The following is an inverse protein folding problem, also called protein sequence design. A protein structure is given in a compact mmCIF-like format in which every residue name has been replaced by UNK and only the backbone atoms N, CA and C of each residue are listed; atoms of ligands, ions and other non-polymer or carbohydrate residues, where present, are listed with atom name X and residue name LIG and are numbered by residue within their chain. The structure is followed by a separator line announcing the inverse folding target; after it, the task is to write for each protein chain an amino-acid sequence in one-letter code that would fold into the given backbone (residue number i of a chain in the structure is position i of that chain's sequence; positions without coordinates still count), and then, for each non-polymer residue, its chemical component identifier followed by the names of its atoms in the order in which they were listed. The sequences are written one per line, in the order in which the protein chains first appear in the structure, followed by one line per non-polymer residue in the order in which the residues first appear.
data_IF_325796005828
#
_entry.id   IF_325796005828
#
_cell.length_a   1.000
_cell.length_b   1.000
_cell.length_c   1.000
_cell.angle_alpha   90.00
_cell.angle_beta   90.00
_cell.angle_gamma   90.00
#
_symmetry.space_group_name_H-M   'P 1'
#
loop_
_entity.id
_entity.type
_entity.pdbx_description
1 polymer ?
#
# COMPACT_ATOMS: atom_id res chain seq x y z
N UNK A 1 55.85 -75.68 10.44
CA UNK A 1 56.03 -74.51 9.82
C UNK A 1 54.24 -73.93 9.88
N UNK A 2 53.82 -72.54 9.49
CA UNK A 2 53.14 -71.81 9.34
C UNK A 2 52.09 -72.16 8.75
N UNK A 3 50.85 -72.25 8.72
CA UNK A 3 49.49 -71.67 8.18
C UNK A 3 49.54 -70.66 7.71
N UNK A 4 49.23 -69.43 6.29
CA UNK A 4 48.83 -68.17 6.52
C UNK A 4 47.34 -68.21 7.12
N UNK A 5 47.30 -66.84 7.84
CA UNK A 5 46.12 -66.23 7.93
C UNK A 5 46.10 -65.46 7.11
N UNK A 6 45.18 -65.02 6.32
CA UNK A 6 44.36 -64.32 5.01
C UNK A 6 44.21 -63.20 6.42
N UNK A 7 44.32 -61.86 6.62
CA UNK A 7 43.58 -60.78 7.20
C UNK A 7 43.14 -60.58 6.25
N UNK A 8 41.43 -60.29 6.49
CA UNK A 8 40.51 -60.09 5.91
C UNK A 8 40.45 -57.98 6.39
N UNK A 9 40.96 -56.98 5.90
CA UNK A 9 40.74 -55.69 6.22
C UNK A 9 38.87 -55.03 5.87
N UNK A 10 38.40 -55.27 6.61
CA UNK A 10 36.70 -54.48 6.27
C UNK A 10 36.94 -52.73 6.38
N UNK A 11 37.17 -52.11 5.12
CA UNK A 11 36.89 -50.87 5.16
C UNK A 11 35.70 -50.59 5.33
N UNK A 12 35.17 -49.95 7.06
CA UNK A 12 34.11 -49.62 7.27
C UNK A 12 33.82 -48.24 6.51
N UNK A 13 33.18 -47.85 5.45
CA UNK A 13 32.93 -46.33 4.82
C UNK A 13 31.71 -46.38 6.40
N UNK A 14 32.46 -44.84 6.75
CA UNK A 14 31.56 -44.16 7.56
C UNK A 14 30.90 -42.82 6.96
N UNK A 15 29.78 -43.42 6.52
CA UNK A 15 28.61 -42.23 6.13
C UNK A 15 28.74 -41.18 6.62
N UNK A 16 29.47 -39.85 6.65
CA UNK A 16 28.61 -38.99 7.61
C UNK A 16 27.29 -38.75 7.12
N UNK A 17 26.31 -38.77 7.94
CA UNK A 17 24.68 -38.40 7.63
C UNK A 17 24.99 -36.56 8.17
N UNK A 18 25.35 -35.54 7.33
CA UNK A 18 25.30 -34.16 8.12
C UNK A 18 23.57 -34.46 8.32
N UNK A 19 22.74 -34.53 8.66
CA UNK A 19 21.80 -33.84 9.29
C UNK A 19 21.76 -32.83 9.28
N UNK A 20 21.45 -31.98 8.53
CA UNK A 20 21.14 -30.37 8.96
C UNK A 20 19.97 -30.32 9.56
N UNK A 21 19.89 -29.92 11.00
CA UNK A 21 18.54 -29.41 11.47
C UNK A 21 18.21 -28.59 11.04
N UNK A 22 17.11 -27.94 10.31
CA UNK A 22 16.47 -26.82 9.87
C UNK A 22 15.99 -26.44 11.18
N UNK A 23 16.75 -25.81 11.90
CA UNK A 23 16.36 -24.79 12.76
C UNK A 23 15.66 -23.83 12.69
N UNK A 24 14.21 -24.12 13.15
CA UNK A 24 12.71 -23.14 12.73
C UNK A 24 13.41 -21.88 12.48
N UNK A 25 13.11 -21.12 11.49
CA UNK A 25 13.03 -19.80 10.95
C UNK A 25 12.64 -18.77 12.27
N UNK A 26 13.55 -18.17 12.56
CA UNK A 26 12.69 -17.36 13.57
C UNK A 26 12.10 -15.92 13.07
N UNK A 27 10.93 -16.01 13.50
CA UNK A 27 10.14 -14.63 12.60
C UNK A 27 9.44 -13.65 13.30
N UNK A 28 9.38 -12.58 12.95
CA UNK A 28 8.93 -11.26 13.92
C UNK A 28 7.86 -10.81 13.14
N UNK A 29 7.47 -9.78 13.61
CA UNK A 29 6.30 -8.19 13.32
C UNK A 29 7.34 -6.98 13.22
N UNK A 30 6.95 -5.69 12.61
CA UNK A 30 7.42 -4.63 12.22
C UNK A 30 5.99 -4.01 12.13
N UNK A 31 6.04 -2.76 12.30
CA UNK A 31 5.05 -1.75 12.22
C UNK A 31 5.27 -0.70 11.49
N UNK A 32 4.75 -0.23 10.00
CA UNK A 32 5.21 0.73 9.37
C UNK A 32 3.82 1.82 9.52
N UNK A 33 4.52 2.93 9.85
CA UNK A 33 3.65 4.29 9.91
C UNK A 33 3.35 4.95 8.93
N UNK A 34 2.01 5.50 8.41
CA UNK A 34 2.62 6.43 6.98
C UNK A 34 1.67 7.85 7.46
N UNK A 35 2.88 8.90 8.33
CA UNK A 35 2.46 10.27 8.51
C UNK A 35 2.03 11.54 7.24
N UNK A 36 1.29 11.20 7.23
CA UNK A 36 1.08 12.35 6.38
C UNK A 36 0.93 14.27 6.93
N UNK A 37 2.22 14.57 6.67
CA UNK A 37 3.04 15.64 6.64
C UNK A 37 2.52 17.29 5.92
N UNK A 38 2.27 18.32 6.21
CA UNK A 38 2.26 19.16 5.40
C UNK A 38 3.08 20.49 5.40
N UNK A 39 3.49 21.21 4.50
CA UNK A 39 4.72 22.32 4.54
C UNK A 39 3.67 23.44 4.56
N UNK A 40 3.55 24.42 5.70
CA UNK A 40 2.80 25.36 5.85
C UNK A 40 3.59 26.78 6.17
N UNK A 41 3.57 27.57 5.42
CA UNK A 41 4.98 29.25 5.56
C UNK A 41 6.19 28.29 5.84
N UNK A 42 6.62 27.32 5.68
CA UNK A 42 7.69 26.56 5.13
C UNK A 42 8.75 25.61 6.84
N UNK A 43 7.47 25.77 7.26
CA UNK A 43 7.40 24.99 8.88
C UNK A 43 6.60 23.45 8.30
N UNK A 44 7.16 22.24 8.94
CA UNK A 44 6.66 20.92 8.54
C UNK A 44 5.48 20.87 10.15
N UNK A 45 4.25 20.35 9.55
CA UNK A 45 3.43 20.55 10.04
C UNK A 45 2.38 18.87 9.94
N UNK A 46 1.52 18.21 11.29
CA UNK A 46 0.63 17.17 11.13
C UNK A 46 -0.08 17.38 9.75
N UNK A 47 -0.83 17.20 8.86
CA UNK A 47 -1.85 17.18 8.38
C UNK A 47 -2.92 17.31 9.18
N UNK A 48 -3.56 18.46 9.27
CA UNK A 48 -4.96 18.42 9.61
C UNK A 48 -6.36 18.53 8.76
N UNK A 49 -7.27 18.23 8.87
CA UNK A 49 -8.34 17.99 8.18
C UNK A 49 -9.46 19.15 8.80
N UNK A 50 -9.95 20.21 8.02
CA UNK A 50 -11.65 20.60 8.31
C UNK A 50 -12.81 19.93 7.85
N UNK A 51 -13.59 19.95 9.20
CA UNK A 51 -15.16 19.95 8.65
C UNK A 51 -15.64 20.17 7.49
N UNK A 52 -15.94 19.71 6.68
CA UNK A 52 -16.83 20.25 5.17
C UNK A 52 -18.02 21.12 5.92
N UNK A 53 -17.81 22.44 4.63
CA UNK A 53 -18.72 23.05 4.40
C UNK A 53 -17.66 24.44 5.46
N UNK A 54 -16.67 23.89 6.09
CA UNK A 54 -15.84 24.99 6.54
C UNK A 54 -14.75 26.06 6.12
N UNK A 55 -15.18 27.46 5.93
CA UNK A 55 -14.18 28.29 5.22
C UNK A 55 -13.08 28.78 5.76
N UNK A 56 -12.20 27.84 6.91
CA UNK A 56 -11.31 27.93 7.36
C UNK A 56 -9.90 26.96 6.48
N UNK A 57 -9.54 28.03 5.69
CA UNK A 57 -8.26 27.16 4.49
C UNK A 57 -7.09 27.47 4.98
N UNK A 58 -6.26 26.55 5.72
CA UNK A 58 -5.34 25.85 6.78
C UNK A 58 -3.74 25.95 5.55
N UNK A 59 -3.77 25.64 4.36
CA UNK A 59 -3.05 25.37 3.18
C UNK A 59 -3.28 26.39 2.31
N UNK A 60 -2.01 26.66 1.27
CA UNK A 60 -1.75 27.33 0.27
C UNK A 60 -1.05 26.60 -0.71
N UNK A 61 -1.47 26.83 -2.41
CA UNK A 61 -0.75 25.78 -3.40
C UNK A 61 0.44 26.77 -3.56
N UNK A 62 1.04 26.28 -4.66
CA UNK A 62 1.86 26.94 -5.27
C UNK A 62 1.20 28.26 -6.44
N UNK A 63 -0.17 28.22 -6.36
CA UNK A 63 -0.22 29.51 -7.30
C UNK A 63 -1.01 30.32 -6.18
N UNK A 64 -0.68 30.31 -4.88
CA UNK A 64 -1.23 31.47 -3.79
C UNK A 64 -2.62 30.96 -3.12
N UNK A 65 -3.10 29.99 -3.75
CA UNK A 65 -4.62 30.01 -3.55
C UNK A 65 -5.14 29.39 -2.34
N UNK A 66 -5.59 29.56 -1.52
CA UNK A 66 -5.64 28.79 -0.07
C UNK A 66 -6.96 27.67 -0.43
N UNK A 67 -6.26 26.61 0.95
CA UNK A 67 -7.86 25.72 0.51
C UNK A 67 -7.86 24.74 1.93
N UNK A 68 -8.84 23.75 2.28
CA UNK A 68 -8.51 23.35 3.23
C UNK A 68 -8.65 21.50 2.74
N UNK A 69 -8.55 20.79 3.47
CA UNK A 69 -8.75 18.90 3.40
C UNK A 69 -9.73 18.88 4.31
N UNK A 70 -11.13 17.92 3.42
CA UNK A 70 -11.99 17.52 4.05
C UNK A 70 -11.70 15.62 3.93
N UNK A 71 -11.25 15.46 3.18
CA UNK A 71 -10.64 13.94 2.82
C UNK A 71 -9.25 13.92 2.38
N UNK A 72 -8.74 13.08 3.20
CA UNK A 72 -7.78 12.29 2.25
C UNK A 72 -7.84 10.42 2.57
N UNK A 73 -8.05 10.09 1.47
CA UNK A 73 -7.49 8.33 1.40
C UNK A 73 -7.13 8.13 0.81
N UNK A 74 -5.62 7.19 0.93
CA UNK A 74 -5.02 6.12 -0.23
C UNK A 74 -5.22 4.81 0.38
N UNK A 75 -4.80 4.19 -0.90
CA UNK A 75 -4.13 2.64 -0.95
C UNK A 75 -3.07 2.68 -0.69
N UNK A 76 -2.36 1.55 0.24
CA UNK A 76 -0.69 0.77 0.25
C UNK A 76 -0.73 -0.31 -0.06
N UNK A 77 0.16 -0.81 -1.10
CA UNK A 77 -0.41 -2.40 -1.24
C UNK A 77 1.62 -2.78 -1.71
N UNK A 78 1.55 -4.21 -2.25
CA UNK A 78 2.61 -4.72 -2.57
C UNK A 78 4.09 -4.04 -1.39
N UNK A 79 3.98 -4.10 -0.50
CA UNK A 79 5.19 -3.89 0.66
C UNK A 79 6.34 -4.86 0.60
N UNK A 80 7.65 -4.13 0.49
CA UNK A 80 8.72 -4.52 0.26
C UNK A 80 9.60 -4.72 1.07
N UNK A 81 10.65 -5.59 2.04
CA UNK A 81 10.75 -5.22 2.20
C UNK A 81 12.58 -6.04 1.88
N UNK A 82 13.91 -4.96 2.10
CA UNK A 82 15.09 -5.56 1.50
C UNK A 82 16.12 -5.40 2.60
N UNK A 83 16.55 -6.30 3.04
CA UNK A 83 17.23 -7.30 4.12
C UNK A 83 19.26 -6.44 3.29
N UNK A 84 19.76 -6.51 4.62
CA UNK A 84 20.76 -5.63 4.56
C UNK A 84 21.98 -6.98 3.34
N UNK A 85 21.46 -8.25 3.50
CA UNK A 85 22.14 -9.16 2.68
C UNK A 85 21.56 -9.74 1.05
N UNK A 86 20.85 -8.40 0.71
CA UNK A 86 20.11 -8.59 -0.36
C UNK A 86 18.77 -9.06 -0.47
N UNK A 87 18.56 -9.79 0.42
CA UNK A 87 17.34 -10.65 0.55
C UNK A 87 16.00 -9.73 0.48
N UNK A 88 15.13 -10.38 -0.02
CA UNK A 88 13.33 -9.09 -0.39
C UNK A 88 12.65 -9.96 0.34
N UNK A 89 12.04 -9.81 1.25
CA UNK A 89 10.82 -10.00 1.97
C UNK A 89 9.71 -9.11 1.16
N UNK A 90 8.40 -9.99 0.56
CA UNK A 90 7.30 -9.21 -0.04
C UNK A 90 6.38 -9.67 0.94
N UNK A 91 5.50 -8.70 1.13
CA UNK A 91 4.00 -9.10 1.58
C UNK A 91 3.17 -9.72 0.78
N UNK A 92 2.04 -10.46 1.28
CA UNK A 92 1.14 -10.94 0.71
C UNK A 92 0.06 -10.51 0.12
N UNK A 93 -0.25 -10.68 -1.45
CA UNK A 93 -1.47 -10.13 -1.90
C UNK A 93 -2.03 -11.25 -2.21
N UNK A 94 -2.89 -11.04 -1.18
CA UNK A 94 -4.33 -11.92 -1.29
C UNK A 94 -5.79 -11.11 -1.48
N UNK A 95 -6.77 -11.21 -2.48
CA UNK A 95 -7.91 -10.21 -2.31
C UNK A 95 -9.14 -11.86 -2.80
N UNK A 96 -9.88 -11.31 -1.88
CA UNK A 96 -11.05 -12.55 -1.32
C UNK A 96 -12.57 -11.81 -1.23
N UNK A 97 -13.43 -12.52 -1.13
CA UNK A 97 -14.82 -12.59 -1.37
C UNK A 97 -15.02 -11.77 0.59
N UNK A 98 -13.97 -12.60 1.18
CA UNK A 98 -13.99 -12.83 2.58
C UNK A 98 -13.29 -11.62 3.18
N UNK A 99 -11.93 -11.18 2.50
CA UNK A 99 -10.96 -10.01 2.84
C UNK A 99 -9.83 -9.88 2.12
N UNK A 100 -9.15 -8.98 2.66
CA UNK A 100 -7.60 -8.98 2.05
C UNK A 100 -6.56 -8.73 2.73
N UNK A 101 -5.43 -9.51 2.51
CA UNK A 101 -3.94 -9.38 2.73
C UNK A 101 -2.88 -8.39 1.76
N UNK A 102 -2.20 -7.53 2.32
CA UNK A 102 -1.48 -6.86 1.70
C UNK A 102 -1.86 -5.43 1.18
N UNK A 103 -2.74 -5.62 1.09
CA UNK A 103 -3.86 -4.22 0.49
C UNK A 103 -4.33 -3.37 1.86
N UNK A 104 -4.19 -2.09 1.79
CA UNK A 104 -3.83 -1.25 3.24
C UNK A 104 -4.85 0.65 2.58
N UNK A 105 -5.31 0.61 3.59
CA UNK A 105 -6.95 1.62 3.01
C UNK A 105 -6.50 2.97 4.50
N UNK A 106 -5.29 3.39 3.71
CA UNK A 106 -4.61 4.77 4.85
C UNK A 106 -6.12 5.53 4.87
N UNK A 107 -6.47 6.21 5.46
CA UNK A 107 -7.84 7.34 6.13
C UNK A 107 -7.53 8.02 7.12
N UNK A 108 -7.13 9.25 6.54
CA UNK A 108 -6.45 10.30 8.05
C UNK A 108 -7.49 10.72 8.49
N UNK A 109 -8.68 10.64 8.49
CA UNK A 109 -10.07 10.44 9.51
C UNK A 109 -9.94 8.79 11.17
N UNK A 110 -9.27 8.31 10.39
CA UNK A 110 -8.82 6.97 10.96
C UNK A 110 -7.40 6.73 11.25
N UNK A 111 -6.87 7.17 12.97
CA UNK A 111 -5.74 7.17 13.25
C UNK A 111 -4.96 5.79 13.26
N UNK A 112 -5.58 4.78 13.46
CA UNK A 112 -5.35 3.11 13.61
C UNK A 112 -5.05 2.24 11.79
N UNK A 113 -5.81 3.68 10.92
CA UNK A 113 -5.68 2.83 9.65
C UNK A 113 -4.00 3.58 9.14
N UNK A 114 -3.39 4.22 9.81
CA UNK A 114 -2.09 4.37 9.67
C UNK A 114 -0.78 3.61 9.89
N UNK A 115 -0.87 2.74 10.87
CA UNK A 115 -0.32 1.84 11.05
C UNK A 115 -0.33 0.83 10.52
N UNK A 116 0.33 0.10 9.47
CA UNK A 116 0.59 -1.38 8.98
C UNK A 116 1.19 -2.72 10.04
N UNK A 117 0.66 -3.50 10.29
CA UNK A 117 1.64 -4.31 10.96
C UNK A 117 1.74 -5.65 10.00
N UNK A 118 3.27 -5.88 9.61
CA UNK A 118 3.93 -6.75 8.65
C UNK A 118 4.15 -8.06 9.83
N UNK A 119 3.61 -9.39 9.42
CA UNK A 119 3.88 -10.20 10.60
C UNK A 119 4.54 -11.23 9.52
N UNK A 120 4.97 -12.47 10.23
CA UNK A 120 5.80 -13.58 9.90
C UNK A 120 7.42 -13.44 8.84
N UNK A 121 7.72 -11.73 9.44
CA UNK A 121 9.07 -11.53 8.85
C UNK A 121 10.14 -12.12 9.62
N UNK A 122 11.16 -12.61 8.09
CA UNK A 122 12.32 -13.76 8.67
C UNK A 122 12.97 -12.37 9.77
N UNK A 123 13.74 -13.31 10.39
CA UNK A 123 14.61 -12.47 10.78
C UNK A 123 16.02 -11.82 10.81
N UNK A 124 15.93 -10.45 10.44
CA UNK A 124 16.91 -10.16 9.76
C UNK A 124 17.03 -8.46 9.74
N UNK A 125 18.59 -7.78 9.52
CA UNK A 125 18.46 -6.59 8.93
C UNK A 125 17.47 -5.86 7.72
N UNK A 126 16.64 -5.11 8.18
CA UNK A 126 16.38 -4.22 6.73
C UNK A 126 16.57 -2.85 6.71
N UNK A 127 16.97 -2.33 5.55
CA UNK A 127 17.37 -0.85 5.38
C UNK A 127 16.69 -0.40 4.25
N UNK A 128 15.94 -0.94 3.38
CA UNK A 128 14.79 -0.28 2.44
C UNK A 128 13.41 -0.86 2.13
N UNK A 129 12.34 -0.30 2.10
CA UNK A 129 10.76 -0.27 2.41
C UNK A 129 10.38 -0.05 0.65
N UNK A 130 9.93 -0.65 0.08
CA UNK A 130 9.28 -0.50 -1.34
C UNK A 130 8.02 -0.42 -1.04
N UNK A 131 7.05 0.12 -1.62
CA UNK A 131 5.52 -0.04 -1.67
C UNK A 131 5.12 0.59 -2.65
N UNK A 132 3.77 -0.09 -2.86
CA UNK A 132 2.58 0.96 -4.28
C UNK A 132 1.59 1.60 -3.45
N UNK A 133 1.65 2.72 -3.98
CA UNK A 133 0.64 3.97 -3.73
C UNK A 133 -0.71 3.65 -4.78
N UNK A 134 -1.59 2.82 -3.99
CA UNK A 134 -2.59 2.37 -5.30
C UNK A 134 -3.16 0.67 -5.18
N UNK A 135 -3.63 0.09 -5.97
CA UNK A 135 -3.85 -1.49 -5.62
C UNK A 135 -3.33 -1.93 -7.10
N UNK A 136 -2.82 -2.80 -7.24
CA UNK A 136 -2.22 -3.30 -8.71
C UNK A 136 -3.20 -4.24 -9.31
N UNK A 137 -2.74 -4.40 -11.00
CA UNK A 137 -3.72 -5.18 -11.56
C UNK A 137 -4.60 -6.78 -11.08
N UNK A 138 -3.48 -7.03 -9.92
CA UNK A 138 -3.72 -8.52 -9.42
C UNK A 138 -4.90 -8.24 -8.73
N UNK A 139 -5.12 -6.85 -8.11
CA UNK A 139 -6.13 -6.86 -6.98
C UNK A 139 -7.38 -6.23 -7.72
N UNK A 140 -7.46 -5.87 -8.84
CA UNK A 140 -8.16 -5.10 -9.94
C UNK A 140 -9.54 -6.21 -10.56
N UNK A 141 -8.46 -7.41 -11.26
CA UNK A 141 -9.18 -8.46 -12.02
C UNK A 141 -10.03 -9.29 -10.94
N UNK A 142 -10.50 -9.06 -9.92
CA UNK A 142 -11.24 -10.08 -8.98
C UNK A 142 -11.98 -9.53 -8.80
N UNK A 143 -12.61 -8.03 -9.28
CA UNK A 143 -13.26 -7.02 -8.78
C UNK A 143 -13.67 -6.54 -7.35
N UNK A 144 -14.91 -6.59 -7.20
CA UNK A 144 -15.25 -6.25 -5.32
C UNK A 144 -14.87 -7.17 -4.57
N UNK A 145 -14.21 -6.81 -3.69
CA UNK A 145 -13.71 -7.73 -3.18
C UNK A 145 -13.85 -7.85 -1.40
N UNK A 146 -13.81 -8.33 -0.44
CA UNK A 146 -13.93 -7.80 0.91
C UNK A 146 -13.02 -7.21 1.16
N UNK A 147 -12.99 -6.81 3.18
CA UNK A 147 -11.52 -6.28 3.41
C UNK A 147 -11.40 -4.76 3.28
N UNK A 148 -10.21 -4.00 3.31
CA UNK A 148 -9.86 -3.27 2.97
C UNK A 148 -10.40 -2.69 1.17
N UNK A 149 -10.42 -4.08 0.36
CA UNK A 149 -11.25 -3.29 -1.05
C UNK A 149 -12.56 -3.57 -1.32
N UNK A 150 -13.28 -3.31 0.16
CA UNK A 150 -14.50 -3.37 -0.29
C UNK A 150 -15.32 -2.20 -0.65
N UNK A 151 -16.02 -1.66 -1.57
CA UNK A 151 -16.59 -0.65 -2.07
C UNK A 151 -17.30 -0.54 -1.40
N UNK A 152 -18.19 -1.16 -0.81
CA UNK A 152 -19.25 -0.68 -0.02
C UNK A 152 -18.59 -0.07 1.80
N UNK A 153 -17.66 -0.66 1.98
CA UNK A 153 -16.91 0.58 3.22
C UNK A 153 -15.91 1.20 2.73
N UNK A 154 -14.79 1.09 2.07
CA UNK A 154 -13.53 1.68 1.37
C UNK A 154 -14.02 3.34 0.60
N UNK A 155 -15.45 3.10 0.08
CA UNK A 155 -15.56 4.12 -1.01
C UNK A 155 -14.76 4.59 -2.01
N UNK A 156 -14.03 3.92 -1.95
CA UNK A 156 -12.11 3.90 -3.30
C UNK A 156 -12.83 3.30 -4.73
N UNK A 157 -13.68 2.68 -4.88
CA UNK A 157 -14.40 2.26 -6.12
C UNK A 157 -15.06 3.34 -7.25
N UNK A 158 -14.39 3.21 -8.63
CA UNK A 158 -14.90 3.83 -8.99
C UNK A 158 -16.94 3.59 -9.86
N UNK A 159 -17.62 4.40 -9.78
CA UNK A 159 -18.93 4.48 -9.91
C UNK A 159 -19.55 4.28 -10.99
N UNK A 160 -18.57 5.23 -12.15
CA UNK A 160 -18.36 5.00 -13.39
C UNK A 160 -17.53 4.86 -14.65
N UNK A 161 -16.35 4.67 -13.76
CA UNK A 161 -14.97 3.97 -14.24
C UNK A 161 -14.52 2.29 -13.22
N UNK A 162 -14.28 1.50 -14.48
CA UNK A 162 -13.93 0.10 -13.79
C UNK A 162 -12.54 0.53 -12.55
N UNK A 163 -12.65 -0.04 -11.57
CA UNK A 163 -11.17 -0.21 -10.55
C UNK A 163 -11.35 0.58 -9.74
N UNK A 164 -10.43 0.56 -9.09
CA UNK A 164 -10.11 1.17 -7.45
C UNK A 164 -9.74 2.57 -7.69
N UNK A 165 -9.80 3.80 -7.10
CA UNK A 165 -9.89 4.83 -6.96
C UNK A 165 -8.24 4.96 -5.70
N UNK A 166 -7.27 5.02 -6.15
CA UNK A 166 -5.63 4.49 -5.21
C UNK A 166 -5.41 5.97 -4.65
N UNK A 167 -5.68 7.01 -4.90
CA UNK A 167 -6.02 7.90 -3.96
C UNK A 167 -7.37 8.97 -4.27
N UNK A 168 -7.74 9.86 -3.16
CA UNK A 168 -8.83 10.37 -2.66
C UNK A 168 -8.85 11.62 -1.75
N UNK A 169 -8.95 13.00 -2.53
CA UNK A 169 -8.81 13.96 -1.86
C UNK A 169 -9.33 15.11 -2.05
N UNK A 170 -9.96 15.41 -1.09
CA UNK A 170 -11.12 16.51 -1.47
C UNK A 170 -10.91 17.96 -0.05
N UNK A 171 -11.53 18.79 -0.32
CA UNK A 171 -11.51 19.89 -0.26
C UNK A 171 -12.36 20.99 0.18
N UNK A 172 -11.84 22.32 0.49
CA UNK A 172 -13.49 23.48 -0.46
C UNK A 172 -11.84 24.64 -0.59
N UNK A 173 -12.14 25.23 -1.68
CA UNK A 173 -10.88 26.64 -1.68
C UNK A 173 -12.28 27.93 -2.26
N UNK A 174 -11.81 29.28 -1.96
CA UNK A 174 -12.04 30.37 -2.38
C UNK A 174 -11.95 30.26 -3.75
N UNK A 175 -10.88 29.69 -4.50
CA UNK A 175 -10.69 30.17 -5.32
C UNK A 175 -11.46 29.04 -6.36
N UNK A 176 -11.99 28.69 -5.77
CA UNK A 176 -12.98 26.99 -6.59
C UNK A 176 -14.18 27.59 -7.20
N UNK A 177 -14.79 26.95 -8.38
CA UNK A 177 -16.43 28.00 -8.73
C UNK A 177 -17.00 26.21 -8.34
N UNK A 178 -16.88 25.53 -7.50
CA UNK A 178 -17.32 24.48 -7.42
C UNK A 178 -17.58 23.60 -8.27
N UNK A 179 -18.87 22.79 -8.14
CA UNK A 179 -19.85 22.26 -9.26
C UNK A 179 -18.78 20.69 -9.78
N UNK A 180 -18.22 20.36 -8.79
CA UNK A 180 -17.59 19.01 -8.76
C UNK A 180 -17.95 18.15 -7.86
N UNK A 181 -18.14 16.75 -7.72
CA UNK A 181 -18.58 15.75 -7.41
C UNK A 181 -17.53 14.58 -7.01
N UNK A 182 -17.07 15.59 -5.31
CA UNK A 182 -16.24 14.42 -4.87
C UNK A 182 -16.91 12.37 -4.31
N UNK A 183 -18.09 12.73 -4.40
CA UNK A 183 -18.68 11.66 -3.90
C UNK A 183 -18.84 11.07 -2.66
N UNK A 184 -17.74 11.56 -1.85
CA UNK A 184 -17.94 11.07 -0.29
C UNK A 184 -18.43 12.69 0.38
N UNK A 185 -17.53 13.56 0.96
CA UNK A 185 -17.30 14.94 1.16
C UNK A 185 -17.93 16.09 0.93
N UNK A 186 -17.34 16.20 -0.72
CA UNK A 186 -17.82 17.34 -1.94
C UNK A 186 -18.66 16.66 -2.54
N UNK A 187 -20.01 17.38 -2.76
CA UNK A 187 -20.78 16.85 -3.59
C UNK A 187 -21.09 18.15 -4.85
N UNK A 188 -21.77 18.22 -5.98
CA UNK A 188 -21.75 18.79 -7.26
C UNK A 188 -22.29 20.02 -6.49
N UNK A 189 -23.25 20.57 -5.57
CA UNK A 189 -23.93 21.56 -4.98
C UNK A 189 -23.08 22.17 -4.20
N UNK A 190 -21.74 22.28 -3.50
CA UNK A 190 -20.31 22.91 -3.20
C UNK A 190 -20.30 23.01 -3.90
N UNK A 191 -20.17 25.05 -4.07
CA UNK A 191 -20.00 25.85 -4.28
C UNK A 191 -18.27 26.13 -4.46
N UNK A 192 -17.75 25.64 -3.31
CA UNK A 192 -16.57 25.89 -3.44
C UNK A 192 -15.43 24.54 -3.65
N UNK A 193 -16.14 23.65 -3.56
CA UNK A 193 -15.91 21.74 -3.62
C UNK A 193 -14.64 22.08 -4.35
N UNK A 194 -13.74 21.04 -3.89
CA UNK A 194 -12.62 20.74 -4.85
C UNK A 194 -12.45 19.23 -4.83
N UNK A 195 -11.89 18.31 -5.73
CA UNK A 195 -11.84 16.66 -5.58
C UNK A 195 -11.00 16.76 -6.77
N UNK A 196 -9.92 15.61 -5.85
CA UNK A 196 -9.03 15.34 -7.02
C UNK A 196 -8.96 13.44 -6.47
N UNK A 197 -9.05 12.75 -7.11
CA UNK A 197 -9.28 11.29 -7.36
C UNK A 197 -8.33 10.82 -8.31
N UNK A 198 -7.37 9.79 -8.21
CA UNK A 198 -6.89 9.23 -8.67
C UNK A 198 -6.60 7.64 -8.87
N UNK A 199 -6.91 6.88 -10.20
CA UNK A 199 -7.16 5.67 -10.02
C UNK A 199 -7.76 5.35 -11.30
N UNK A 200 -8.15 3.90 -11.10
CA UNK A 200 -9.19 3.25 -12.37
C UNK A 200 -8.37 2.33 -13.02
N UNK A 201 -8.52 1.66 -13.71
CA UNK A 201 -7.82 0.89 -14.92
C UNK A 201 -7.76 1.04 -16.31
N UNK A 202 -9.14 1.99 -17.35
CA UNK A 202 -9.14 2.60 -17.99
C UNK A 202 -8.70 3.45 -18.59
N UNK A 203 -7.24 2.87 -19.61
CA UNK A 203 -6.62 3.85 -20.57
C UNK A 203 -7.34 4.68 -21.49
N UNK A 204 -7.57 5.97 -20.41
CA UNK A 204 -8.38 7.14 -21.74
C UNK A 204 -6.98 7.67 -21.89
N UNK A 205 -7.68 7.92 -23.61
CA UNK A 205 -6.73 8.97 -24.13
C UNK A 205 -6.30 9.88 -24.06
N UNK A 206 -4.97 10.67 -23.70
CA UNK A 206 -4.43 12.39 -23.57
C UNK A 206 -4.78 12.63 -22.06
N UNK A 207 -4.93 11.84 -21.25
CA UNK A 207 -4.82 11.84 -19.27
C UNK A 207 -3.13 12.16 -19.18
N UNK A 208 -3.12 12.23 -18.38
CA UNK A 208 -1.68 12.75 -17.75
C UNK A 208 -1.12 11.33 -16.77
N UNK A 209 -2.41 10.50 -16.80
CA UNK A 209 -2.10 9.59 -15.80
C UNK A 209 -2.01 8.03 -16.79
N UNK A 210 -1.17 7.72 -17.93
CA UNK A 210 -1.07 6.63 -18.45
C UNK A 210 -0.29 5.56 -18.19
N UNK A 211 0.49 5.69 -16.94
CA UNK A 211 1.39 4.16 -16.58
C UNK A 211 0.77 3.78 -15.63
N UNK A 212 0.60 2.70 -15.51
CA UNK A 212 1.92 1.68 -16.02
C UNK A 212 1.49 0.11 -15.84
N UNK A 213 1.12 -0.25 -16.84
CA UNK A 213 0.64 -1.94 -16.89
C UNK A 213 1.45 -2.90 -18.59
N UNK A 214 1.72 -2.26 -19.28
CA UNK A 214 2.34 -2.80 -20.36
C UNK A 214 3.47 -3.37 -20.50
N UNK A 215 4.01 -4.26 -19.13
CA UNK A 215 5.20 -5.03 -18.74
C UNK A 215 4.73 -6.48 -18.99
N UNK A 216 3.37 -6.97 -19.32
CA UNK A 216 2.89 -8.41 -19.37
C UNK A 216 2.34 -8.78 -20.13
N UNK A 217 2.27 -8.40 -21.46
CA UNK A 217 1.69 -8.69 -22.67
C UNK A 217 2.99 -8.73 -23.88
N UNK A 218 3.79 -9.86 -23.67
CA UNK A 218 4.46 -10.20 -24.82
C UNK A 218 5.30 -12.03 -24.27
#
# INVERSE_FOLDING_TARGET
MKSIIKLFTLLTLVTFFSCDKDEPATTGSMEVEFDNIAIVNGIQQQLTMATPGSATYGYTNSLGQKFNINLLRYYISAIELEATDGKVYKDVLEATASGTKGYYLIDESKPASQVIELANLPSGKYNKITFTVGVDSTGVLNGATGGALDPATSKMFWNWNSGYIALKFEGQSDASNGGVSGAETITADNAKGMAYHIGGWKNIPGTAFCLQQQKNQL
#
